data_IF_244894413644
#
_entry.id   IF_244894413644
#
_cell.length_a   1.000
_cell.length_b   1.000
_cell.length_c   1.000
_cell.angle_alpha   90.00
_cell.angle_beta   90.00
_cell.angle_gamma   90.00
#
_symmetry.space_group_name_H-M   'P 1'
#
loop_
_entity.id
_entity.type
_entity.pdbx_description
1 polymer ?
#
# COMPACT_ATOMS: atom_id res chain seq x y z
N UNK A 1 -9.98 -8.45 4.25
CA UNK A 1 -8.63 -8.49 2.92
C UNK A 1 -8.49 -6.83 3.74
N UNK A 2 -6.95 -6.66 3.83
CA UNK A 2 -5.92 -5.69 4.10
C UNK A 2 -6.49 -4.60 3.84
N UNK A 3 -6.76 -3.91 3.03
CA UNK A 3 -7.62 -2.99 2.48
C UNK A 3 -9.03 -1.79 3.26
N UNK A 4 -9.40 -3.12 3.56
CA UNK A 4 -11.22 -2.67 3.94
C UNK A 4 -10.98 -2.84 5.72
N UNK A 5 -9.72 -3.51 5.96
CA UNK A 5 -9.77 -3.94 7.64
C UNK A 5 -8.64 -2.58 7.69
N UNK A 6 -7.87 -1.93 7.21
CA UNK A 6 -6.65 -1.51 7.65
C UNK A 6 -7.07 0.46 7.20
N UNK A 7 -8.28 0.40 6.42
CA UNK A 7 -8.38 1.78 5.39
C UNK A 7 -9.18 2.20 6.03
N UNK A 8 -9.39 3.83 6.51
CA UNK A 8 -10.32 4.72 7.47
C UNK A 8 -11.65 4.98 6.95
N UNK A 9 -12.05 4.35 5.39
CA UNK A 9 -13.04 4.75 4.55
C UNK A 9 -14.46 4.95 5.21
N UNK A 10 -14.79 4.40 6.18
CA UNK A 10 -16.14 4.84 7.24
C UNK A 10 -16.16 5.93 7.59
N UNK A 11 -14.96 6.78 7.46
CA UNK A 11 -14.64 8.16 8.90
C UNK A 11 -14.87 8.91 7.16
N UNK A 12 -14.80 8.86 6.11
CA UNK A 12 -14.72 9.79 4.91
C UNK A 12 -15.83 10.64 5.45
N UNK A 13 -16.33 11.82 4.78
CA UNK A 13 -17.96 12.28 4.68
C UNK A 13 -17.51 13.36 2.98
N UNK A 14 -16.52 13.24 2.75
CA UNK A 14 -16.71 13.87 0.88
C UNK A 14 -15.67 12.85 -0.11
N UNK A 15 -16.30 12.86 -1.25
CA UNK A 15 -15.38 11.80 -2.36
C UNK A 15 -13.94 12.42 -2.22
N UNK A 16 -13.77 13.44 -1.87
CA UNK A 16 -12.29 13.72 -2.28
C UNK A 16 -11.34 13.44 -0.93
N UNK A 17 -11.79 13.12 0.28
CA UNK A 17 -11.70 12.72 1.49
C UNK A 17 -11.44 11.54 1.26
N UNK A 18 -12.34 10.52 1.01
CA UNK A 18 -12.27 9.07 0.53
C UNK A 18 -10.95 8.89 -0.85
N UNK A 19 -10.88 9.11 -1.83
CA UNK A 19 -9.73 9.83 -2.23
C UNK A 19 -8.20 9.86 -2.06
N UNK A 20 -8.40 11.08 -1.18
CA UNK A 20 -7.08 11.04 0.00
C UNK A 20 -6.91 9.74 0.75
N UNK A 21 -7.79 8.84 1.12
CA UNK A 21 -7.72 8.07 2.13
C UNK A 21 -7.54 7.15 1.34
N UNK A 22 -7.70 6.17 0.09
CA UNK A 22 -7.33 5.48 -0.78
C UNK A 22 -5.80 5.52 -1.52
N UNK A 23 -5.15 6.83 -1.37
CA UNK A 23 -4.54 7.43 -2.03
C UNK A 23 -3.21 7.44 -0.77
N UNK A 24 -3.71 7.70 0.29
CA UNK A 24 -2.49 7.22 1.64
C UNK A 24 -2.35 5.58 1.71
N UNK A 25 -3.20 5.16 1.71
CA UNK A 25 -3.31 3.62 1.87
C UNK A 25 -2.79 2.82 0.93
N UNK A 26 -2.58 3.23 -0.45
CA UNK A 26 -1.88 2.50 -2.18
C UNK A 26 -0.54 3.01 -1.55
N UNK A 27 -0.03 4.50 -0.74
CA UNK A 27 1.08 4.54 -0.92
C UNK A 27 2.06 4.00 0.41
N UNK A 28 0.96 3.72 1.59
CA UNK A 28 1.48 2.84 2.73
C UNK A 28 2.06 1.38 2.33
N UNK A 29 1.03 0.76 1.45
CA UNK A 29 0.80 -0.75 0.75
C UNK A 29 2.26 -0.81 0.48
N UNK A 30 2.49 0.15 -0.69
CA UNK A 30 3.41 -0.21 -1.65
C UNK A 30 5.15 0.20 -1.21
N UNK A 31 5.09 1.08 -0.19
CA UNK A 31 6.41 1.75 0.16
C UNK A 31 6.66 1.27 1.43
N UNK A 32 5.98 0.62 2.40
CA UNK A 32 5.85 0.56 4.21
C UNK A 32 5.50 -0.16 4.58
N UNK A 33 4.42 -1.37 3.56
CA UNK A 33 4.21 -2.29 4.11
C UNK A 33 4.81 -3.66 3.64
N UNK A 34 5.80 -4.07 4.80
CA UNK A 34 6.53 -5.04 4.43
C UNK A 34 5.76 -6.68 4.30
N UNK A 35 5.81 -7.64 2.91
CA UNK A 35 5.65 -8.60 2.80
C UNK A 35 6.51 -10.06 2.98
N UNK A 36 5.81 -10.92 3.61
CA UNK A 36 6.77 -12.06 3.73
C UNK A 36 6.93 -13.08 2.80
N UNK A 37 5.95 -13.04 1.64
CA UNK A 37 6.23 -13.68 0.38
C UNK A 37 7.13 -12.65 -0.97
N UNK A 38 6.92 -11.78 -0.70
CA UNK A 38 8.24 -10.85 -1.08
C UNK A 38 9.64 -10.59 -0.55
N UNK A 39 10.30 -12.04 0.08
CA UNK A 39 10.97 -12.08 0.86
C UNK A 39 11.49 -11.02 1.71
N UNK A 40 10.15 -10.37 2.71
CA UNK A 40 9.87 -9.50 3.65
C UNK A 40 10.86 -8.18 2.81
N UNK A 41 10.14 -7.26 1.99
CA UNK A 41 10.27 -6.22 1.13
C UNK A 41 9.16 -5.64 1.17
N UNK A 42 9.13 -4.64 0.71
CA UNK A 42 7.58 -3.63 0.42
C UNK A 42 8.01 -3.90 -1.45
N UNK A 43 6.43 -4.01 -1.60
CA UNK A 43 6.40 -3.79 -3.38
C UNK A 43 6.90 -3.05 -4.01
N UNK A 44 7.74 -2.23 -4.00
CA UNK A 44 8.45 -1.05 -4.59
C UNK A 44 9.92 -1.89 -4.44
N UNK A 45 10.61 -1.92 -3.10
CA UNK A 45 12.07 -2.42 -3.32
C UNK A 45 11.58 -3.64 -3.65
N UNK A 46 10.91 -4.36 -3.95
CA UNK A 46 10.53 -6.11 -4.52
C UNK A 46 10.95 -5.73 -5.81
N UNK A 47 10.07 -4.87 -6.54
CA UNK A 47 10.19 -4.81 -8.22
C UNK A 47 11.65 -4.19 -8.21
N UNK A 48 12.17 -2.93 -7.52
CA UNK A 48 13.75 -2.43 -7.71
C UNK A 48 14.42 -3.88 -7.32
N UNK A 49 14.39 -4.60 -6.74
CA UNK A 49 15.15 -5.58 -6.67
C UNK A 49 15.25 -6.74 -7.75
N UNK A 50 14.19 -7.05 -8.17
CA UNK A 50 14.07 -7.92 -9.34
C UNK A 50 14.69 -7.18 -10.61
N UNK A 51 14.62 -5.67 -10.97
CA UNK A 51 15.24 -4.76 -11.76
C UNK A 51 16.80 -5.22 -12.02
N UNK A 52 17.47 -4.92 -10.52
CA UNK A 52 18.51 -5.20 -10.15
C UNK A 52 19.31 -6.28 -10.34
N UNK A 53 18.66 -7.78 -10.41
CA UNK A 53 18.97 -9.12 -10.37
C UNK A 53 19.16 -9.23 -11.41
N UNK A 54 17.71 -8.96 -12.81
CA UNK A 54 18.04 -8.70 -14.42
C UNK A 54 19.18 -8.32 -14.89
#
# INVERSE_FOLDING_TARGET
GHFKDEASIKACVSFDELKREIKRYMTYYNHYRYQWKLNKMTPVQYRDHLIQAA
#
